data_IF_355218641426
#
_entry.id   IF_355218641426
#
_cell.length_a   1.000
_cell.length_b   1.000
_cell.length_c   1.000
_cell.angle_alpha   90.00
_cell.angle_beta   90.00
_cell.angle_gamma   90.00
#
_symmetry.space_group_name_H-M   'P 1'
#
loop_
_entity.id
_entity.type
_entity.pdbx_description
1 polymer ?
#
# COMPACT_ATOMS: atom_id res chain seq x y z
N UNK A 1 5.59 8.86 24.83
CA UNK A 1 6.10 8.97 24.16
C UNK A 1 6.21 8.85 22.75
N UNK A 2 5.82 7.75 22.04
CA UNK A 2 6.76 6.77 21.26
C UNK A 2 7.70 7.87 19.86
N UNK A 3 8.95 7.04 20.40
CA UNK A 3 9.52 7.49 19.52
C UNK A 3 9.17 7.20 17.78
N UNK A 4 8.62 7.99 17.04
CA UNK A 4 8.80 7.90 15.73
C UNK A 4 9.68 7.01 15.27
N UNK A 5 10.17 5.57 14.62
CA UNK A 5 10.77 4.91 13.97
C UNK A 5 11.19 5.64 12.90
N UNK A 6 11.76 5.41 11.90
CA UNK A 6 12.29 6.91 10.86
C UNK A 6 11.84 5.87 9.44
N UNK A 7 12.27 6.61 8.64
CA UNK A 7 12.36 6.21 7.05
C UNK A 7 13.65 5.61 6.70
N UNK A 8 13.64 4.86 6.22
CA UNK A 8 15.50 4.45 4.89
C UNK A 8 14.37 4.96 3.51
N UNK A 9 15.24 5.50 2.84
CA UNK A 9 15.43 5.87 1.46
C UNK A 9 15.71 4.75 0.23
N UNK A 10 15.62 4.03 -0.29
CA UNK A 10 16.56 3.12 -1.51
C UNK A 10 16.61 3.75 -2.56
N UNK A 11 17.44 3.95 -2.88
CA UNK A 11 18.16 4.77 -4.48
C UNK A 11 17.38 5.71 -4.66
N UNK A 12 16.46 6.40 -4.26
CA UNK A 12 15.41 7.53 -4.62
C UNK A 12 13.96 7.01 -5.21
N UNK A 13 13.50 5.57 -5.14
CA UNK A 13 12.83 4.94 -5.60
C UNK A 13 11.59 4.29 -4.63
N UNK A 14 12.10 3.94 -3.84
CA UNK A 14 10.82 4.29 -2.96
C UNK A 14 11.73 3.98 -1.31
N UNK A 15 10.52 3.97 -0.27
CA UNK A 15 11.10 4.28 1.02
C UNK A 15 10.71 3.13 1.93
N UNK A 16 11.51 2.50 3.06
CA UNK A 16 10.55 1.77 4.13
C UNK A 16 11.02 2.26 5.14
N UNK A 17 9.27 1.96 6.34
CA UNK A 17 9.43 1.96 7.72
C UNK A 17 9.81 1.07 8.50
N UNK A 18 10.87 1.70 9.48
CA UNK A 18 12.09 1.20 10.40
C UNK A 18 10.89 0.56 11.33
N UNK A 19 9.60 1.13 11.37
CA UNK A 19 8.34 -0.25 12.34
C UNK A 19 7.98 -0.93 11.42
N UNK A 20 8.23 -1.45 10.38
CA UNK A 20 8.31 -2.69 9.47
C UNK A 20 9.45 -3.65 9.88
N UNK A 21 10.56 -2.86 9.24
CA UNK A 21 11.90 -3.85 9.02
C UNK A 21 12.54 -4.27 9.91
N UNK A 22 12.30 -3.47 11.63
CA UNK A 22 12.71 -3.90 12.86
C UNK A 22 12.52 -5.38 13.10
N UNK A 23 10.91 -5.60 12.76
CA UNK A 23 10.28 -6.87 13.58
C UNK A 23 10.69 -8.54 12.58
N UNK A 24 10.81 -7.66 11.22
CA UNK A 24 11.36 -8.86 9.78
C UNK A 24 10.15 -9.32 9.43
N UNK A 25 10.25 -10.37 8.68
CA UNK A 25 9.46 -11.39 8.11
C UNK A 25 8.17 -10.55 7.28
N UNK A 26 8.08 -9.30 7.05
CA UNK A 26 7.08 -8.91 5.64
C UNK A 26 8.58 -8.00 4.81
N UNK A 27 7.90 -7.75 3.33
CA UNK A 27 8.58 -6.96 2.55
C UNK A 27 7.37 -6.10 2.36
N UNK A 28 7.65 -4.23 2.52
CA UNK A 28 7.26 -3.02 2.45
C UNK A 28 7.78 -2.28 1.72
N UNK A 29 6.80 -1.16 1.25
CA UNK A 29 7.71 0.34 0.85
C UNK A 29 6.87 0.72 0.40
N UNK A 30 7.01 2.85 0.52
CA UNK A 30 6.36 3.40 0.00
C UNK A 30 6.79 3.83 -1.12
N UNK A 31 6.40 3.73 -2.20
CA UNK A 31 7.18 4.27 -3.83
C UNK A 31 6.92 5.39 -3.92
N UNK A 32 8.27 6.16 -4.46
CA UNK A 32 8.41 7.88 -5.02
C UNK A 32 8.23 8.12 -6.32
N UNK A 33 8.24 9.16 -6.72
CA UNK A 33 8.06 8.86 -8.16
C UNK A 33 9.04 8.66 -9.41
N UNK A 34 10.22 8.66 -8.71
CA UNK A 34 11.38 8.58 -9.72
C UNK A 34 12.02 6.91 -9.78
N UNK A 35 12.42 6.88 -10.79
CA UNK A 35 12.98 5.81 -10.98
C UNK A 35 12.20 4.54 -11.97
N UNK A 36 10.62 5.55 -12.37
CA UNK A 36 10.16 4.61 -13.70
C UNK A 36 10.79 5.06 -15.17
N UNK A 37 9.89 4.81 -16.11
CA UNK A 37 9.67 5.12 -17.50
C UNK A 37 8.55 6.11 -17.95
N UNK A 38 7.19 6.50 -16.92
CA UNK A 38 6.80 7.51 -17.77
C UNK A 38 7.26 8.80 -17.77
N UNK A 39 6.32 9.80 -18.27
CA UNK A 39 6.65 10.55 -19.02
C UNK A 39 5.88 11.63 -18.94
N UNK A 40 6.34 12.68 -18.90
CA UNK A 40 5.52 13.98 -19.26
C UNK A 40 4.56 14.23 -17.02
N UNK A 41 3.52 14.40 -17.54
CA UNK A 41 2.91 15.07 -16.03
C UNK A 41 2.63 13.32 -14.90
N UNK A 42 3.06 12.25 -15.22
CA UNK A 42 3.19 11.06 -15.17
C UNK A 42 4.98 10.61 -14.48
N UNK A 43 6.03 11.07 -14.71
CA UNK A 43 7.41 11.40 -14.86
C UNK A 43 7.27 11.11 -13.11
N UNK A 44 8.47 9.85 -13.11
CA UNK A 44 9.02 8.95 -13.48
C UNK A 44 7.97 7.19 -13.39
N UNK A 45 7.74 6.69 -12.10
CA UNK A 45 7.68 6.03 -11.94
C UNK A 45 6.03 5.63 -11.59
N UNK A 46 4.97 6.36 -12.38
CA UNK A 46 3.27 5.79 -12.28
C UNK A 46 3.28 4.29 -12.28
N UNK A 47 2.54 3.72 -11.58
CA UNK A 47 1.70 2.96 -11.39
C UNK A 47 0.50 2.71 -11.22
N UNK A 48 -0.26 3.97 -11.31
CA UNK A 48 -1.26 4.13 -11.82
C UNK A 48 -1.88 3.60 -13.24
N UNK A 49 -3.13 2.16 -13.06
CA UNK A 49 -3.33 1.60 -13.69
C UNK A 49 -4.57 2.14 -14.76
N UNK A 50 -5.03 3.43 -14.07
CA UNK A 50 -6.28 3.83 -14.71
C UNK A 50 -6.17 5.27 -14.27
N UNK A 51 -5.04 5.93 -14.53
CA UNK A 51 -4.81 7.22 -14.60
C UNK A 51 -4.65 8.03 -15.86
N UNK A 52 -4.71 7.42 -17.07
CA UNK A 52 -4.36 8.06 -18.91
C UNK A 52 -2.87 7.61 -18.81
N UNK A 53 -2.11 6.99 -17.90
CA UNK A 53 -0.84 6.97 -18.86
C UNK A 53 -0.33 5.89 -19.85
N UNK A 54 0.18 5.66 -20.69
CA UNK A 54 0.85 4.38 -21.35
C UNK A 54 0.92 3.37 -21.24
N UNK A 55 -0.01 2.46 -21.19
CA UNK A 55 -0.12 1.16 -20.55
C UNK A 55 1.56 0.21 -19.88
N UNK A 56 1.82 0.28 -21.24
CA UNK A 56 3.14 -0.32 -21.28
C UNK A 56 4.42 0.34 -20.59
N UNK A 57 4.29 1.42 -20.41
CA UNK A 57 5.19 2.59 -19.44
C UNK A 57 4.84 2.00 -17.71
N UNK A 58 3.49 2.07 -17.40
CA UNK A 58 2.49 1.31 -16.41
C UNK A 58 3.25 0.00 -16.14
N UNK A 59 3.30 -1.16 -17.00
CA UNK A 59 3.96 -2.06 -16.62
C UNK A 59 5.24 -2.34 -16.51
N UNK A 60 6.06 -1.91 -17.03
CA UNK A 60 7.45 -1.47 -17.18
C UNK A 60 7.29 -1.37 -15.81
N UNK A 61 7.12 0.07 -14.70
CA UNK A 61 7.41 0.70 -13.46
C UNK A 61 6.84 -0.56 -12.57
N UNK A 62 5.93 -1.29 -13.10
CA UNK A 62 5.43 -2.47 -12.10
C UNK A 62 6.71 -3.85 -12.26
N UNK A 63 7.20 -3.90 -13.61
CA UNK A 63 8.42 -4.71 -13.65
C UNK A 63 10.02 -4.45 -13.02
N UNK A 64 10.11 -2.77 -12.62
CA UNK A 64 11.48 -2.28 -11.92
C UNK A 64 11.07 -2.33 -10.71
N UNK A 65 9.89 -1.90 -9.99
CA UNK A 65 9.66 -2.45 -9.12
C UNK A 65 9.45 -3.52 -8.27
N UNK A 66 8.98 -4.61 -8.86
CA UNK A 66 8.96 -5.42 -8.40
C UNK A 66 10.77 -6.35 -8.62
N UNK A 67 11.34 -5.88 -9.53
CA UNK A 67 12.84 -6.46 -8.94
C UNK A 67 13.97 -5.84 -8.36
N UNK A 68 12.90 -4.35 -7.68
CA UNK A 68 13.52 -3.64 -6.25
C UNK A 68 13.24 -4.47 -4.93
N UNK A 69 11.66 -4.59 -5.04
CA UNK A 69 11.20 -4.80 -3.24
C UNK A 69 11.15 -6.93 -3.90
N UNK A 70 11.21 -7.12 -4.58
CA UNK A 70 10.93 -8.75 -5.00
C UNK A 70 9.76 -9.25 -4.56
N UNK A 71 8.76 -8.86 -5.12
CA UNK A 71 7.20 -9.25 -5.34
C UNK A 71 7.33 -10.03 -6.78
N UNK A 72 6.01 -11.10 -7.17
CA UNK A 72 5.96 -11.34 -8.28
C UNK A 72 4.56 -10.41 -8.84
N UNK A 73 4.93 -9.63 -9.76
CA UNK A 73 3.93 -9.08 -10.59
C UNK A 73 2.75 -9.67 -11.33
N UNK A 74 2.78 -10.89 -11.19
CA UNK A 74 1.51 -11.51 -11.47
C UNK A 74 0.96 -12.21 -10.48
N UNK A 75 1.35 -11.85 -9.26
CA UNK A 75 1.18 -12.37 -8.03
C UNK A 75 0.69 -11.08 -6.97
N UNK A 76 -0.03 -9.83 -7.03
CA UNK A 76 -0.61 -8.90 -7.08
C UNK A 76 -2.12 -8.56 -6.56
N UNK A 77 -2.34 -7.60 -5.82
CA UNK A 77 -3.80 -6.92 -5.43
C UNK A 77 -4.05 -5.66 -5.39
N UNK A 78 -4.66 -4.90 -6.41
CA UNK A 78 -4.52 -3.40 -6.58
C UNK A 78 -6.15 -3.13 -6.10
N UNK A 79 -6.60 -2.23 -5.54
CA UNK A 79 -7.38 -1.34 -4.87
C UNK A 79 -7.99 -0.82 -6.02
N UNK A 80 -9.61 -1.23 -5.91
CA UNK A 80 -10.64 -0.54 -6.85
C UNK A 80 -10.76 0.93 -5.40
N UNK A 81 -10.16 2.23 -5.71
CA UNK A 81 -9.83 3.07 -4.50
C UNK A 81 -11.68 3.92 -4.95
N UNK A 82 -12.17 4.59 -4.01
CA UNK A 82 -13.26 5.23 -4.27
C UNK A 82 -13.61 6.45 -3.22
N UNK A 83 -12.53 6.34 -2.19
CA UNK A 83 -12.61 7.02 -0.95
C UNK A 83 -13.38 6.60 0.12
N UNK A 84 -14.19 5.38 -0.08
CA UNK A 84 -15.27 4.78 0.93
C UNK A 84 -13.97 4.00 2.26
N UNK A 85 -14.60 3.06 2.56
CA UNK A 85 -14.43 2.35 3.96
C UNK A 85 -14.10 1.09 3.82
N UNK A 86 -14.36 0.61 2.52
CA UNK A 86 -14.52 -0.97 2.38
C UNK A 86 -13.36 -1.53 1.95
N UNK A 87 -13.50 -2.89 3.28
CA UNK A 87 -12.35 -3.24 3.16
C UNK A 87 -12.14 -4.98 2.26
N UNK A 88 -11.35 -5.24 1.96
CA UNK A 88 -11.50 -6.53 1.21
C UNK A 88 -10.31 -7.66 1.75
N UNK A 89 -10.72 -9.36 2.09
CA UNK A 89 -10.17 -10.29 1.87
C UNK A 89 -9.23 -10.73 0.58
N UNK A 90 -7.82 -10.72 0.85
CA UNK A 90 -7.13 -11.01 -0.73
C UNK A 90 -6.99 -12.93 -0.48
N UNK A 91 -7.58 -14.15 -1.39
CA UNK A 91 -6.92 -15.10 -0.92
C UNK A 91 -6.44 -15.50 -2.20
N UNK A 92 -6.37 -14.85 -3.39
CA UNK A 92 -5.61 -15.58 -4.49
C UNK A 92 -5.19 -13.66 -5.23
N UNK A 93 -3.83 -13.45 -5.62
CA UNK A 93 -3.14 -12.36 -6.29
C UNK A 93 -3.79 -12.62 -7.97
N UNK A 94 -3.45 -11.59 -8.75
CA UNK A 94 -3.33 -11.27 -9.88
C UNK A 94 -2.73 -10.77 -10.25
N UNK A 95 -3.06 -9.95 -11.84
CA UNK A 95 -2.12 -9.55 -12.64
C UNK A 95 -2.08 -7.52 -12.59
N UNK A 96 -1.24 -7.20 -13.10
CA UNK A 96 -1.83 -5.44 -13.23
C UNK A 96 -2.94 -4.94 -13.85
N UNK A 97 -3.38 -5.94 -14.97
CA UNK A 97 -4.56 -5.46 -15.40
C UNK A 97 -5.69 -6.42 -14.81
N UNK A 98 -5.44 -7.16 -13.80
CA UNK A 98 -6.67 -7.51 -12.97
C UNK A 98 -6.93 -6.82 -11.89
N UNK A 99 -7.14 -5.79 -11.02
CA UNK A 99 -7.71 -4.97 -9.92
C UNK A 99 -8.84 -6.07 -9.50
N UNK A 100 -8.96 -5.89 -7.96
CA UNK A 100 -9.88 -5.96 -7.09
C UNK A 100 -11.28 -6.34 -8.17
N UNK A 101 -12.00 -6.87 -8.21
CA UNK A 101 -13.88 -6.76 -8.90
C UNK A 101 -14.57 -6.04 -8.16
N UNK A 102 -14.27 -5.27 -7.09
CA UNK A 102 -14.95 -4.63 -6.22
C UNK A 102 -14.65 -3.46 -5.57
N UNK A 103 -15.13 -2.28 -5.73
CA UNK A 103 -14.39 -1.17 -5.17
C UNK A 103 -14.17 -1.27 -3.53
N UNK A 104 -13.05 -0.83 -3.34
CA UNK A 104 -12.33 -0.94 -1.91
C UNK A 104 -11.44 -0.09 -1.30
N UNK A 105 -10.88 0.39 -0.44
CA UNK A 105 -9.74 1.29 -0.40
C UNK A 105 -8.83 0.72 0.99
N UNK A 106 -9.14 -0.58 1.08
CA UNK A 106 -8.51 -1.03 1.91
C UNK A 106 -8.28 -2.83 1.29
N UNK A 107 -6.99 -3.42 1.48
CA UNK A 107 -6.67 -5.10 1.10
C UNK A 107 -6.04 -5.58 2.68
N UNK A 108 -6.24 -6.68 2.88
CA UNK A 108 -6.21 -7.29 3.69
C UNK A 108 -5.86 -8.95 3.11
N UNK A 109 -4.35 -9.86 3.60
CA UNK A 109 -4.07 -10.91 3.52
C UNK A 109 -3.42 -11.96 4.43
N UNK A 110 -3.36 -13.17 4.55
CA UNK A 110 -1.97 -13.92 5.20
C UNK A 110 -1.51 -14.89 4.07
N UNK A 111 -2.13 -14.80 3.07
CA UNK A 111 -1.47 -15.42 1.88
C UNK A 111 -0.03 -15.39 1.46
N UNK A 112 0.77 -16.08 1.51
CA UNK A 112 2.60 -15.56 1.51
C UNK A 112 2.49 -15.26 0.26
N UNK A 113 3.20 -14.46 -0.34
CA UNK A 113 3.36 -14.06 -1.42
C UNK A 113 2.90 -12.66 -2.65
N UNK A 114 1.48 -12.89 -2.08
CA UNK A 114 0.61 -11.53 -2.64
C UNK A 114 1.20 -10.31 -2.46
N UNK A 115 1.64 -9.36 -3.28
CA UNK A 115 2.00 -8.10 -2.89
C UNK A 115 0.55 -7.37 -2.82
N UNK A 116 0.30 -6.44 -1.84
CA UNK A 116 -0.73 -5.49 -1.58
C UNK A 116 -0.35 -4.11 -2.18
N UNK A 117 -1.25 -3.46 -2.89
CA UNK A 117 -1.20 -1.73 -3.61
C UNK A 117 -2.30 -1.54 -3.16
N UNK A 118 -1.95 0.01 -2.64
CA UNK A 118 -3.04 1.51 -2.70
C UNK A 118 -2.17 2.36 -3.73
N UNK A 119 -3.25 3.08 -3.77
CA UNK A 119 -2.44 4.87 -4.95
C UNK A 119 -2.72 5.21 -4.00
N UNK A 120 -1.97 6.20 -4.20
CA UNK A 120 -1.70 7.69 -3.25
C UNK A 120 -1.21 9.07 -4.34
N UNK A 121 -1.55 9.71 -4.14
CA UNK A 121 -0.57 11.74 -4.63
C UNK A 121 -1.62 12.37 -3.78
N UNK A 122 -1.63 12.05 -2.13
CA UNK A 122 -1.80 13.38 -1.13
C UNK A 122 -2.17 12.50 0.09
N UNK A 123 -3.30 11.44 -0.17
CA UNK A 123 -4.28 10.46 0.92
C UNK A 123 -3.49 10.15 1.54
N UNK A 124 -3.69 9.72 2.96
CA UNK A 124 -2.28 8.47 3.63
C UNK A 124 -2.83 7.42 3.24
N UNK A 125 -1.75 6.67 3.06
CA UNK A 125 -1.23 5.42 2.70
C UNK A 125 -0.78 4.86 4.10
N UNK A 126 -1.38 3.69 4.50
CA UNK A 126 -0.61 3.07 5.60
C UNK A 126 -0.83 1.16 5.51
N UNK A 127 0.23 0.58 5.99
CA UNK A 127 0.81 -0.27 5.71
C UNK A 127 0.86 -0.76 7.12
N UNK A 128 -0.08 -2.01 6.95
CA UNK A 128 0.20 -2.72 8.35
C UNK A 128 0.29 -3.83 8.55
N UNK A 129 1.13 -4.87 9.50
CA UNK A 129 1.52 -5.99 9.28
C UNK A 129 1.50 -6.70 11.18
N UNK A 130 1.14 -7.65 11.00
CA UNK A 130 1.06 -8.46 12.30
C UNK A 130 1.83 -9.77 12.42
N UNK A 131 3.37 -9.33 13.16
CA UNK A 131 3.94 -10.87 12.75
C UNK A 131 3.72 -12.46 13.62
N UNK A 132 2.50 -12.13 14.40
CA UNK A 132 2.32 -13.34 15.10
C UNK A 132 1.24 -14.03 13.79
N UNK A 133 0.18 -13.54 13.47
CA UNK A 133 -0.79 -14.20 12.36
C UNK A 133 0.21 -14.10 10.95
N UNK A 134 0.82 -13.39 11.05
CA UNK A 134 1.43 -13.04 9.42
C UNK A 134 0.55 -12.43 8.33
N UNK A 135 -0.15 -12.10 8.89
CA UNK A 135 -1.10 -11.09 7.77
C UNK A 135 -0.68 -9.78 7.82
N UNK A 136 -0.73 -9.10 6.59
CA UNK A 136 -0.64 -7.54 6.17
C UNK A 136 -1.71 -6.96 5.44
N UNK A 137 -1.77 -5.76 6.08
CA UNK A 137 -2.82 -4.80 4.92
C UNK A 137 -2.01 -3.78 4.35
N UNK A 138 -3.14 -3.16 3.41
CA UNK A 138 -2.33 -1.61 2.98
C UNK A 138 -4.05 -1.07 2.81
N UNK A 139 -3.78 -0.24 3.02
CA UNK A 139 -5.07 1.26 3.35
C UNK A 139 -4.91 2.40 2.80
N UNK A 140 -5.75 2.95 1.42
CA UNK A 140 -6.07 4.29 1.89
C UNK A 140 -6.60 5.13 2.57
N UNK A 141 -5.89 5.99 3.11
CA UNK A 141 -7.40 6.76 3.72
C UNK A 141 -7.09 8.10 3.67
N UNK A 142 -7.69 8.30 2.89
CA UNK A 142 -8.32 9.63 1.94
C UNK A 142 -9.13 10.43 3.24
N UNK A 143 -9.51 11.85 3.49
CA UNK A 143 -10.31 12.46 4.51
C UNK A 143 -11.69 11.90 4.15
N UNK A 144 -12.72 11.34 3.73
CA UNK A 144 -13.79 10.46 3.79
C UNK A 144 -13.43 9.58 4.61
N UNK A 145 -12.70 8.25 3.75
CA UNK A 145 -12.27 7.13 4.41
C UNK A 145 -11.52 6.83 6.22
N UNK A 146 -11.28 8.16 6.13
CA UNK A 146 -10.58 8.30 7.75
C UNK A 146 -11.49 8.42 8.30
N UNK A 147 -12.56 10.08 8.13
CA UNK A 147 -13.87 9.98 8.69
C UNK A 147 -14.87 9.02 8.90
N UNK A 148 -14.90 8.32 8.01
CA UNK A 148 -15.86 6.71 8.39
C UNK A 148 -15.39 5.49 9.21
N UNK A 149 -13.59 5.84 9.72
CA UNK A 149 -13.20 4.94 10.26
C UNK A 149 -12.35 3.77 9.83
N UNK A 150 -11.96 3.91 8.46
CA UNK A 150 -11.00 2.80 8.03
C UNK A 150 -10.20 1.98 8.38
N UNK A 151 -9.02 2.42 8.82
CA UNK A 151 -8.09 1.96 9.44
C UNK A 151 -8.64 1.21 10.51
N UNK A 152 -9.91 1.75 11.39
CA UNK A 152 -10.12 0.67 12.47
C UNK A 152 -11.25 -0.88 12.14
N UNK A 153 -11.50 -0.17 11.14
CA UNK A 153 -12.49 -1.19 9.91
C UNK A 153 -11.41 -2.40 9.31
N UNK A 154 -9.99 -1.96 9.00
CA UNK A 154 -9.18 -2.61 9.02
C UNK A 154 -8.82 -3.63 9.53
N UNK A 155 -8.21 -2.73 10.78
CA UNK A 155 -8.05 -3.81 11.74
C UNK A 155 -8.07 -4.88 12.90
N UNK A 156 -9.91 -4.48 12.84
CA UNK A 156 -10.87 -5.59 13.49
C UNK A 156 -11.42 -6.30 12.12
N UNK A 157 -10.80 -6.13 10.81
CA UNK A 157 -11.34 -7.16 9.87
C UNK A 157 -9.76 -8.14 10.20
N UNK A 158 -9.15 -7.62 9.74
CA UNK A 158 -7.62 -8.64 9.95
C UNK A 158 -7.45 -9.56 11.86
N UNK A 159 -8.14 -9.00 13.11
CA UNK A 159 -8.50 -9.74 14.26
C UNK A 159 -9.65 -10.79 13.57
N UNK A 160 -10.77 -10.23 13.19
CA UNK A 160 -11.64 -11.77 12.98
C UNK A 160 -11.13 -12.52 11.70
N UNK A 161 -10.39 -12.16 10.95
CA UNK A 161 -9.99 -12.72 9.69
C UNK A 161 -8.59 -14.31 9.74
N UNK A 162 -7.83 -12.97 10.43
CA UNK A 162 -6.57 -14.10 10.62
C UNK A 162 -5.90 -13.91 12.12
N UNK A 163 -7.00 -13.74 13.40
CA UNK A 163 -6.48 -13.51 14.45
C UNK A 163 -5.26 -12.80 14.67
N UNK A 164 -5.33 -11.86 14.20
CA UNK A 164 -4.20 -10.52 14.82
C UNK A 164 -4.59 -9.58 15.78
N UNK A 165 -3.35 -9.41 16.58
CA UNK A 165 -3.94 -8.77 17.91
C UNK A 165 -4.14 -7.54 17.30
N UNK A 166 -4.83 -6.38 17.86
CA UNK A 166 -4.71 -5.40 17.84
C UNK A 166 -3.56 -4.72 17.95
N UNK A 167 -3.19 -4.94 19.41
CA UNK A 167 -1.24 -4.77 20.13
C UNK A 167 -0.47 -5.28 19.57
N UNK A 168 -0.74 -6.10 18.75
CA UNK A 168 1.07 -6.90 17.81
C UNK A 168 0.83 -5.94 16.62
N UNK A 169 -0.50 -5.59 15.99
CA UNK A 169 -0.16 -4.91 14.80
C UNK A 169 0.83 -4.01 14.82
N UNK A 170 1.43 -3.67 13.94
CA UNK A 170 2.28 -2.96 13.57
C UNK A 170 1.75 -1.84 12.10
N UNK A 171 2.05 -0.35 12.68
CA UNK A 171 1.19 0.53 11.55
C UNK A 171 2.62 1.75 10.79
N UNK A 172 2.72 1.54 9.30
CA UNK A 172 3.41 2.13 8.83
C UNK A 172 2.68 3.31 8.25
N UNK A 173 2.50 4.43 8.61
CA UNK A 173 2.22 5.91 8.22
C UNK A 173 2.63 6.69 6.66
N UNK A 174 2.65 6.21 5.72
CA UNK A 174 3.50 6.98 4.25
C UNK A 174 3.49 7.74 4.52
N UNK A 175 3.90 8.30 3.23
CA UNK A 175 4.29 9.75 2.79
C UNK A 175 2.90 10.19 2.27
N UNK A 176 2.07 12.09 2.70
CA UNK A 176 1.05 11.90 2.59
C UNK A 176 0.71 13.84 2.61
N UNK A 177 -0.11 14.36 2.05
CA UNK A 177 -0.23 15.75 2.22
C UNK A 177 -0.17 16.07 4.37
N UNK A 178 0.66 17.69 4.07
CA UNK A 178 0.25 17.54 5.67
C UNK A 178 0.06 18.73 6.09
N UNK A 179 -0.63 18.85 7.36
CA UNK A 179 -0.90 20.38 7.65
C UNK A 179 -0.63 21.49 6.91
N UNK A 180 0.23 21.58 6.93
CA UNK A 180 1.62 22.71 6.23
C UNK A 180 0.41 22.95 4.80
N UNK A 181 -0.09 22.38 3.53
CA UNK A 181 -0.26 21.90 2.74
C UNK A 181 -1.62 21.56 2.54
N UNK A 182 -2.79 21.40 3.81
CA UNK A 182 -4.05 20.82 3.44
C UNK A 182 -4.74 21.69 4.01
N UNK A 183 -5.53 22.30 2.85
CA UNK A 183 -6.31 23.75 3.66
C UNK A 183 -7.92 23.09 3.37
N UNK A 184 -8.56 23.11 3.96
CA UNK A 184 -9.98 22.46 4.08
C UNK A 184 -10.87 23.17 4.58
#
# INVERSE_FOLDING_TARGET
MGRFKGYSLTDGTYITSDVLSDVGGVRHGFTTRNGGVSEGQFESLNLGINRGDNKDHVRKNYHIIAGLMGFDPDNIALTWQVHGDDVRVIERGGRIEDPVEAPCDALITNVPGIALFVFTADCVPILLYDPDSRCIGAVHAGWRGTANGILGKTVNMMAGKFGAKPESIRAAIGPSIGGCCFEV
#
